data_IF_562053569652
#
_entry.id   IF_562053569652
#
_cell.length_a   1.000
_cell.length_b   1.000
_cell.length_c   1.000
_cell.angle_alpha   90.00
_cell.angle_beta   90.00
_cell.angle_gamma   90.00
#
_symmetry.space_group_name_H-M   'P 1'
#
loop_
_entity.id
_entity.type
_entity.pdbx_description
1 polymer ?
#
# COMPACT_ATOMS: atom_id res chain seq x y z
N UNK A 1 -24.39 -11.79 30.88
CA UNK A 1 -24.34 -11.65 29.49
C UNK A 1 -23.97 -10.37 28.69
N UNK A 2 -24.34 -9.36 29.78
CA UNK A 2 -23.97 -8.11 29.40
C UNK A 2 -22.33 -7.94 29.14
N UNK A 3 -21.19 -8.48 30.13
CA UNK A 3 -20.11 -8.32 29.63
C UNK A 3 -19.19 -9.20 28.50
N UNK A 4 -19.91 -10.25 28.20
CA UNK A 4 -19.99 -11.11 26.78
C UNK A 4 -20.44 -10.04 25.10
N UNK A 5 -21.57 -9.00 25.52
CA UNK A 5 -21.77 -8.21 25.09
C UNK A 5 -21.10 -6.93 24.27
N UNK A 6 -20.70 -6.49 25.28
CA UNK A 6 -19.84 -5.05 25.28
C UNK A 6 -18.43 -5.05 25.31
N UNK A 7 -17.84 -6.37 25.99
CA UNK A 7 -16.46 -6.53 25.62
C UNK A 7 -16.02 -5.92 24.61
N UNK A 8 -16.43 -6.91 23.57
CA UNK A 8 -15.57 -6.98 21.99
C UNK A 8 -15.63 -4.91 21.75
N UNK A 9 -17.02 -4.22 21.91
CA UNK A 9 -17.09 -3.19 21.51
C UNK A 9 -15.86 -2.09 22.20
N UNK A 10 -16.09 -2.64 23.59
CA UNK A 10 -15.07 -1.47 24.23
C UNK A 10 -13.65 -2.32 23.79
N UNK A 11 -13.51 -3.26 23.69
CA UNK A 11 -11.83 -3.61 22.97
C UNK A 11 -11.67 -3.03 21.63
N UNK A 12 -12.73 -2.88 20.61
CA UNK A 12 -12.78 -2.45 19.62
C UNK A 12 -12.40 -1.38 19.18
N UNK A 13 -13.34 -0.15 20.29
CA UNK A 13 -13.04 1.02 20.60
C UNK A 13 -11.55 1.45 21.24
N UNK A 14 -11.27 0.79 22.03
CA UNK A 14 -9.62 1.42 22.79
C UNK A 14 -8.69 0.78 21.63
N UNK A 15 -8.31 -0.42 21.21
CA UNK A 15 -7.36 -0.47 20.11
C UNK A 15 -7.48 0.20 18.99
N UNK A 16 -8.54 0.81 18.77
CA UNK A 16 -8.80 1.88 17.39
C UNK A 16 -8.58 2.98 18.08
N UNK A 17 -8.59 3.55 19.15
CA UNK A 17 -8.24 4.78 19.80
C UNK A 17 -6.77 4.99 19.72
N UNK A 18 -6.73 3.95 20.24
CA UNK A 18 -4.96 3.94 20.25
C UNK A 18 -3.99 3.58 19.32
N UNK A 19 -4.72 3.07 17.87
CA UNK A 19 -3.90 2.76 16.64
C UNK A 19 -4.15 4.54 16.58
N UNK A 20 -5.29 5.22 16.08
CA UNK A 20 -5.19 6.63 16.08
C UNK A 20 -4.30 7.58 16.59
N UNK A 21 -3.94 7.19 18.07
CA UNK A 21 -3.41 7.96 18.84
C UNK A 21 -1.73 7.86 18.66
N UNK A 22 -1.50 6.58 18.60
CA UNK A 22 -0.11 5.89 17.89
C UNK A 22 -0.10 6.98 16.68
N UNK A 23 -0.62 6.67 15.70
CA UNK A 23 -0.59 7.45 14.47
C UNK A 23 -0.28 9.23 14.39
N UNK A 24 -1.14 9.72 15.58
CA UNK A 24 -0.93 11.16 15.88
C UNK A 24 0.56 11.28 15.92
N UNK A 25 0.94 10.37 16.84
CA UNK A 25 2.28 10.53 17.91
C UNK A 25 3.41 10.24 16.98
N UNK A 26 3.19 9.58 15.99
CA UNK A 26 4.15 8.94 15.02
C UNK A 26 4.64 10.06 13.74
N UNK A 27 3.60 10.79 13.47
CA UNK A 27 3.08 11.29 12.61
C UNK A 27 4.51 12.30 11.39
N UNK A 28 5.67 12.63 12.02
CA UNK A 28 6.60 13.83 11.81
C UNK A 28 8.22 12.70 11.92
N UNK A 29 7.76 11.10 12.52
CA UNK A 29 8.75 10.32 12.38
C UNK A 29 8.67 8.95 11.80
N UNK A 30 8.61 9.26 10.51
CA UNK A 30 8.72 8.08 9.60
C UNK A 30 9.39 6.71 10.15
N UNK A 31 10.76 6.61 10.69
CA UNK A 31 11.09 5.56 11.06
C UNK A 31 10.62 4.77 12.52
N UNK A 32 9.90 5.70 13.29
CA UNK A 32 9.39 5.44 14.60
C UNK A 32 7.97 4.95 13.74
N UNK A 33 7.31 5.15 12.95
CA UNK A 33 5.96 5.12 12.46
C UNK A 33 6.08 3.30 11.78
N UNK A 34 7.27 3.69 10.92
CA UNK A 34 7.57 2.11 10.45
C UNK A 34 7.97 1.55 11.46
N UNK A 35 8.88 1.28 12.33
CA UNK A 35 8.65 0.42 14.21
C UNK A 35 7.63 -0.23 14.29
N UNK A 36 6.69 0.86 14.41
CA UNK A 36 5.36 0.51 15.04
C UNK A 36 5.00 -0.09 14.18
N UNK A 37 4.58 -0.03 12.60
CA UNK A 37 3.94 -0.72 11.52
C UNK A 37 3.97 -1.96 11.48
N UNK A 38 5.37 -2.45 11.57
CA UNK A 38 6.45 -3.58 11.18
C UNK A 38 6.18 -4.52 12.97
N UNK A 39 6.24 -4.24 13.92
CA UNK A 39 6.30 -4.14 15.24
C UNK A 39 4.11 -5.24 15.42
N UNK A 40 3.40 -4.24 14.96
CA UNK A 40 2.19 -4.48 15.03
C UNK A 40 1.84 -5.76 14.02
N UNK A 41 2.69 -6.07 12.85
CA UNK A 41 2.82 -6.95 11.95
C UNK A 41 3.30 -8.69 12.42
N UNK A 42 4.05 -7.98 13.06
CA UNK A 42 4.80 -8.90 13.88
C UNK A 42 4.28 -9.89 15.16
N UNK A 43 3.48 -8.46 15.95
CA UNK A 43 2.65 -9.14 16.76
C UNK A 43 1.48 -9.79 16.67
N UNK A 44 0.82 -9.14 15.29
CA UNK A 44 -0.59 -10.17 14.89
C UNK A 44 -0.03 -11.17 14.41
N UNK A 45 1.48 -11.54 13.69
CA UNK A 45 1.77 -12.69 12.98
C UNK A 45 1.74 -13.81 14.00
N UNK A 46 2.71 -13.46 14.77
CA UNK A 46 2.74 -14.31 16.59
C UNK A 46 1.48 -14.63 16.54
N UNK A 47 0.55 -13.86 17.00
CA UNK A 47 -0.88 -14.48 17.72
C UNK A 47 -1.67 -15.30 16.64
N UNK A 48 -1.90 -14.92 15.14
CA UNK A 48 -2.54 -15.36 14.18
C UNK A 48 -1.43 -16.76 13.47
N UNK A 49 -0.15 -17.21 14.23
CA UNK A 49 0.19 -18.28 13.52
C UNK A 49 -0.26 -19.40 13.54
N UNK A 50 -1.05 -19.65 13.74
CA UNK A 50 -1.80 -21.09 13.50
C UNK A 50 -3.46 -20.68 12.38
N UNK A 51 -3.45 -19.23 12.16
CA UNK A 51 -4.75 -18.88 10.80
C UNK A 51 -3.76 -18.98 9.52
N UNK A 52 -3.92 -19.53 8.37
CA UNK A 52 -2.85 -19.21 7.54
C UNK A 52 -3.81 -18.14 6.69
N UNK A 53 -4.84 -17.72 6.80
CA UNK A 53 -5.39 -16.47 6.04
C UNK A 53 -5.05 -15.57 6.73
N UNK A 54 -4.80 -15.08 7.76
CA UNK A 54 -4.11 -13.75 8.06
C UNK A 54 -3.13 -13.86 8.13
N UNK A 55 -2.08 -14.95 8.62
CA UNK A 55 -0.91 -15.39 7.87
C UNK A 55 -0.48 -15.12 6.18
N UNK A 56 -1.25 -14.84 5.48
CA UNK A 56 -0.83 -14.84 3.85
C UNK A 56 -0.85 -13.30 3.68
N UNK A 57 -1.89 -12.28 4.14
CA UNK A 57 -2.07 -11.22 4.14
C UNK A 57 -0.82 -10.84 4.84
N UNK A 58 -0.41 -10.87 5.72
CA UNK A 58 0.63 -10.54 6.82
C UNK A 58 1.96 -10.74 5.87
N UNK A 59 1.78 -11.61 5.34
CA UNK A 59 3.56 -11.92 4.44
C UNK A 59 3.28 -11.29 3.61
N UNK A 60 2.05 -10.90 2.92
CA UNK A 60 1.96 -10.33 1.85
C UNK A 60 2.37 -8.54 2.30
N UNK A 61 1.80 -7.82 2.63
CA UNK A 61 2.46 -6.83 3.26
C UNK A 61 3.83 -6.32 3.91
N UNK A 62 4.64 -7.46 4.53
CA UNK A 62 5.65 -7.22 5.02
C UNK A 62 6.13 -7.71 3.72
N UNK A 63 6.49 -8.53 2.90
CA UNK A 63 7.21 -8.80 1.51
C UNK A 63 7.10 -7.42 0.54
N UNK A 64 5.67 -6.40 0.40
CA UNK A 64 5.56 -5.15 0.04
C UNK A 64 6.57 -4.29 0.81
N UNK A 65 6.53 -3.86 1.91
CA UNK A 65 7.08 -2.94 2.46
C UNK A 65 8.67 -3.33 2.31
N UNK A 66 8.92 -4.53 2.47
CA UNK A 66 10.62 -4.78 2.10
C UNK A 66 10.69 -4.42 0.87
N UNK A 67 10.04 -4.54 -0.65
CA UNK A 67 9.74 -4.42 -1.73
C UNK A 67 10.24 -2.46 -1.75
N UNK A 68 9.32 -1.90 -1.26
CA UNK A 68 9.16 -0.65 -1.28
C UNK A 68 10.70 0.39 -0.67
N UNK A 69 11.54 -0.48 0.56
CA UNK A 69 12.72 0.22 0.89
C UNK A 69 13.50 -0.71 -0.28
N UNK A 70 13.60 -1.75 -1.10
CA UNK A 70 14.07 -2.36 -1.74
C UNK A 70 14.46 -1.22 -3.23
N UNK A 71 13.10 -0.55 -3.96
CA UNK A 71 13.29 -0.15 -4.84
C UNK A 71 13.32 1.19 -4.63
N UNK A 72 12.91 1.82 -3.09
CA UNK A 72 13.84 3.16 -3.03
C UNK A 72 15.59 3.38 -2.98
N UNK A 73 15.97 1.90 -3.00
CA UNK A 73 17.82 1.95 -2.59
C UNK A 73 18.14 1.60 -4.32
N UNK A 74 17.09 1.28 -4.81
CA UNK A 74 17.73 0.43 -6.48
C UNK A 74 17.76 2.12 -7.66
N UNK A 75 16.40 2.64 -6.92
CA UNK A 75 15.51 3.21 -8.10
C UNK A 75 17.04 5.11 -7.76
N UNK A 76 18.03 5.31 -8.90
CA UNK A 76 18.66 6.66 -7.92
C UNK A 76 18.40 7.72 -9.35
N UNK A 77 17.12 7.68 -10.16
CA UNK A 77 16.61 8.69 -11.33
C UNK A 77 18.12 8.86 -11.89
N UNK A 78 18.40 7.62 -12.89
CA UNK A 78 19.83 7.69 -13.86
C UNK A 78 18.43 7.19 -15.08
N UNK A 79 19.29 7.71 -16.02
CA UNK A 79 18.54 7.57 -17.45
C UNK A 79 18.05 6.13 -17.93
N UNK A 80 19.20 4.88 -17.26
CA UNK A 80 18.82 3.82 -17.29
C UNK A 80 17.43 2.93 -16.28
N UNK A 81 18.17 3.12 -15.17
CA UNK A 81 17.09 2.89 -14.61
C UNK A 81 15.54 3.32 -14.55
N UNK A 82 15.48 5.05 -14.88
CA UNK A 82 13.86 5.58 -15.41
C UNK A 82 13.37 4.30 -16.60
N UNK A 83 14.00 3.88 -17.56
CA UNK A 83 13.71 3.59 -18.92
C UNK A 83 13.56 1.98 -18.63
N UNK A 84 14.23 1.03 -17.62
CA UNK A 84 13.91 -0.22 -16.86
C UNK A 84 12.72 0.04 -16.09
N UNK A 85 12.68 0.79 -15.51
CA UNK A 85 11.24 1.24 -14.51
C UNK A 85 10.13 1.33 -15.46
N UNK A 86 10.14 2.37 -16.50
CA UNK A 86 9.35 2.55 -17.87
C UNK A 86 9.03 1.36 -18.37
N UNK A 87 10.10 0.33 -18.97
CA UNK A 87 9.47 -0.94 -19.57
C UNK A 87 8.67 -1.59 -19.01
N UNK A 88 9.25 -2.02 -17.39
CA UNK A 88 8.79 -2.72 -16.14
C UNK A 88 7.46 -2.28 -16.56
N UNK A 89 6.98 -1.30 -16.06
CA UNK A 89 5.56 -0.40 -16.08
C UNK A 89 4.60 -1.09 -17.27
N UNK A 90 5.42 -0.54 -18.33
CA UNK A 90 4.36 -1.53 -19.86
C UNK A 90 4.21 -2.56 -19.62
N UNK A 91 4.69 -3.52 -19.40
CA UNK A 91 5.08 -4.92 -18.99
C UNK A 91 4.35 -5.14 -17.29
N UNK A 92 4.24 -4.98 -16.60
CA UNK A 92 2.99 -5.01 -15.59
C UNK A 92 1.96 -4.80 -16.20
N UNK A 93 1.50 -3.41 -16.74
CA UNK A 93 0.49 -2.99 -17.45
C UNK A 93 -0.21 -3.82 -18.32
N UNK A 94 0.34 -4.80 -19.01
CA UNK A 94 -0.04 -5.79 -20.61
C UNK A 94 -0.42 -7.35 -19.04
N UNK A 95 0.82 -7.86 -18.54
CA UNK A 95 0.61 -8.49 -17.34
C UNK A 95 -0.63 -8.82 -16.90
N UNK A 96 -1.07 -7.27 -16.36
CA UNK A 96 -2.17 -7.05 -15.16
C UNK A 96 -3.12 -6.25 -15.78
N UNK A 97 -3.50 -6.56 -17.13
CA UNK A 97 -4.63 -5.73 -18.26
C UNK A 97 -5.84 -5.75 -17.69
N UNK A 98 -6.12 -6.84 -16.68
CA UNK A 98 -7.96 -7.39 -16.21
C UNK A 98 -8.05 -6.43 -14.92
N UNK A 99 -7.19 -5.80 -13.93
CA UNK A 99 -7.51 -4.78 -13.26
C UNK A 99 -7.59 -3.41 -13.97
N UNK A 100 -8.80 -2.71 -13.62
CA UNK A 100 -8.72 -1.18 -13.97
C UNK A 100 -7.39 -0.36 -13.49
N UNK A 101 -6.63 -0.51 -12.41
CA UNK A 101 -5.43 -0.16 -11.85
C UNK A 101 -4.62 -0.04 -13.24
N UNK A 102 -4.43 -1.54 -13.52
CA UNK A 102 -3.41 -1.29 -14.66
C UNK A 102 -3.46 -0.41 -15.77
N UNK A 103 -4.51 -0.18 -16.12
CA UNK A 103 -5.28 0.65 -17.15
C UNK A 103 -4.53 1.98 -17.47
N UNK A 104 -5.20 2.40 -15.56
CA UNK A 104 -4.31 3.77 -15.61
C UNK A 104 -2.91 4.03 -15.30
N UNK A 105 -2.62 2.78 -14.74
CA UNK A 105 -0.77 2.73 -14.78
C UNK A 105 -0.28 2.71 -16.52
N UNK A 106 -0.63 2.80 -17.35
CA UNK A 106 -0.39 2.65 -18.45
C UNK A 106 -0.74 3.69 -18.80
N UNK A 107 -1.89 4.40 -19.08
CA UNK A 107 -2.27 5.50 -19.85
C UNK A 107 -0.99 6.64 -18.88
N UNK A 108 -1.25 7.10 -17.55
CA UNK A 108 -0.06 7.45 -16.96
C UNK A 108 1.07 7.40 -17.35
N UNK A 109 1.92 6.24 -17.39
CA UNK A 109 3.34 6.10 -17.66
C UNK A 109 3.38 6.07 -19.38
N UNK A 110 2.54 6.16 -19.98
CA UNK A 110 2.53 6.66 -21.68
C UNK A 110 2.35 8.23 -21.66
N UNK A 111 1.75 8.98 -20.71
CA UNK A 111 1.53 10.37 -20.56
C UNK A 111 3.13 10.66 -19.68
N UNK A 112 3.65 10.25 -18.95
CA UNK A 112 5.05 10.90 -18.56
C UNK A 112 5.99 10.68 -19.72
N UNK A 113 6.07 9.38 -20.15
CA UNK A 113 7.25 8.95 -21.05
C UNK A 113 7.28 9.78 -22.79
N UNK A 114 5.60 10.51 -23.13
CA UNK A 114 5.82 11.56 -23.84
C UNK A 114 6.47 12.93 -23.39
N UNK A 115 6.04 13.39 -22.13
CA UNK A 115 6.62 14.34 -21.18
C UNK A 115 7.66 14.65 -21.26
N UNK A 116 8.94 13.42 -20.75
CA UNK A 116 10.45 13.22 -20.44
C UNK A 116 10.82 13.67 -21.58
N UNK A 117 10.62 12.72 -22.88
CA UNK A 117 11.11 13.13 -24.19
C UNK A 117 10.86 14.76 -24.83
N UNK A 118 9.93 15.22 -24.47
CA UNK A 118 9.64 16.73 -24.21
C UNK A 118 10.38 17.55 -24.01
N UNK A 119 10.80 17.01 -22.69
CA UNK A 119 11.63 17.95 -21.47
C UNK A 119 12.73 17.70 -21.86
N UNK A 120 13.34 16.33 -22.25
CA UNK A 120 14.72 15.88 -22.44
C UNK A 120 14.93 16.89 -23.99
N UNK A 121 13.91 17.51 -24.59
CA UNK A 121 14.18 17.80 -26.25
C UNK A 121 14.38 19.54 -26.16
N UNK A 122 13.33 19.64 -25.02
CA UNK A 122 13.52 21.41 -24.67
C UNK A 122 14.24 21.63 -23.62
N UNK A 123 15.22 20.61 -23.19
CA UNK A 123 16.62 20.81 -21.75
C UNK A 123 16.11 21.34 -20.83
N UNK A 124 14.64 21.02 -20.54
CA UNK A 124 14.28 21.19 -19.18
C UNK A 124 14.43 20.40 -18.31
N UNK A 125 14.70 20.61 -17.02
CA UNK A 125 15.11 19.87 -15.96
C UNK A 125 14.07 18.56 -15.70
N UNK A 126 13.33 17.65 -16.21
CA UNK A 126 12.50 16.86 -15.74
C UNK A 126 12.49 16.50 -14.18
N UNK A 127 11.37 16.52 -13.58
CA UNK A 127 11.15 16.18 -12.02
C UNK A 127 11.21 14.85 -11.90
N UNK A 128 11.77 14.19 -10.67
CA UNK A 128 11.21 13.39 -10.27
C UNK A 128 10.26 12.12 -10.03
N UNK A 129 9.62 12.14 -11.31
CA UNK A 129 8.08 11.56 -11.37
C UNK A 129 8.06 10.05 -11.11
N UNK A 130 9.28 9.63 -11.93
CA UNK A 130 9.54 7.75 -11.77
C UNK A 130 9.42 7.22 -10.40
N UNK A 131 9.77 8.25 -9.48
CA UNK A 131 9.31 7.65 -7.99
C UNK A 131 7.58 6.99 -7.72
N UNK A 132 6.94 7.87 -8.21
CA UNK A 132 5.55 7.73 -7.96
C UNK A 132 5.10 6.73 -8.64
N UNK A 133 5.79 6.48 -10.07
CA UNK A 133 5.17 5.21 -10.57
C UNK A 133 5.82 3.96 -10.29
N UNK A 134 7.39 3.78 -9.34
CA UNK A 134 7.15 2.64 -8.91
C UNK A 134 6.74 2.37 -7.81
N UNK A 135 5.66 3.74 -6.72
CA UNK A 135 4.95 3.27 -5.93
C UNK A 135 3.48 2.64 -6.49
N UNK A 136 3.22 3.74 -7.93
CA UNK A 136 1.91 2.36 -8.38
C UNK A 136 1.97 1.21 -8.23
N UNK A 137 3.77 1.10 -9.26
CA UNK A 137 3.50 -0.64 -9.49
C UNK A 137 3.61 -1.15 -8.17
N UNK A 138 4.39 -0.98 -7.04
CA UNK A 138 4.45 -1.63 -5.86
C UNK A 138 2.73 -2.10 -5.26
N UNK A 139 1.77 -0.91 -4.98
CA UNK A 139 0.88 -0.63 -5.19
C UNK A 139 -0.45 -1.99 -5.81
N UNK A 140 -0.18 -2.07 -7.15
CA UNK A 140 -0.40 -2.68 -8.52
C UNK A 140 -0.29 -4.42 -7.72
N UNK A 141 1.16 -4.71 -7.86
CA UNK A 141 1.78 -5.91 -7.35
C UNK A 141 0.65 -6.32 -5.88
N UNK A 142 0.93 -5.38 -5.20
CA UNK A 142 0.25 -5.58 -3.97
C UNK A 142 -1.33 -6.32 -4.14
N UNK A 143 -1.98 -5.60 -4.62
CA UNK A 143 -3.54 -5.85 -5.69
C UNK A 143 -3.16 -7.43 -5.68
N UNK A 144 -2.62 -7.56 -6.64
CA UNK A 144 -2.61 -9.07 -7.80
C UNK A 144 -2.43 -10.01 -6.27
N UNK A 145 -1.46 -9.65 -5.59
CA UNK A 145 -1.08 -11.04 -4.66
C UNK A 145 -1.99 -10.95 -3.80
N UNK A 146 -2.60 -10.05 -3.05
CA UNK A 146 -4.06 -10.31 -2.24
C UNK A 146 -5.20 -10.57 -3.21
N UNK A 147 -5.51 -10.32 -4.00
CA UNK A 147 -6.31 -11.11 -5.03
C UNK A 147 -5.95 -12.63 -5.23
N UNK A 148 -4.93 -13.07 -5.73
CA UNK A 148 -4.35 -14.29 -5.74
C UNK A 148 -3.49 -15.09 -4.86
N UNK A 149 -4.12 -14.30 -3.31
CA UNK A 149 -3.28 -15.14 -2.62
C UNK A 149 -4.16 -16.53 -1.71
N UNK A 150 -5.12 -16.75 -2.06
CA UNK A 150 -6.00 -18.25 -1.90
C UNK A 150 -5.59 -19.08 -2.92
N UNK A 151 -5.40 -18.54 -4.36
CA UNK A 151 -4.99 -19.49 -5.10
C UNK A 151 -3.64 -19.93 -4.94
N UNK A 152 -2.69 -18.83 -4.65
CA UNK A 152 -1.61 -19.27 -4.41
C UNK A 152 -1.40 -20.19 -2.99
N UNK A 153 -1.94 -19.65 -2.25
CA UNK A 153 -2.00 -20.76 -1.08
C UNK A 153 -2.32 -22.12 -0.75
N UNK A 154 -3.22 -22.18 -1.77
CA UNK A 154 -3.32 -23.87 -1.77
C UNK A 154 -2.98 -24.41 -3.20
N UNK A 155 -2.28 -23.91 -3.81
CA UNK A 155 -1.52 -24.11 -5.12
C UNK A 155 -0.03 -24.73 -4.72
N UNK A 156 0.64 -23.46 -4.00
CA UNK A 156 2.16 -23.76 -4.16
C UNK A 156 2.29 -24.17 -2.24
N UNK A 157 1.46 -24.11 -1.61
CA UNK A 157 1.67 -24.30 -0.13
C UNK A 157 0.35 -25.66 0.06
N UNK A 158 -0.20 -26.05 -0.77
CA UNK A 158 -1.26 -27.15 -0.18
C UNK A 158 -1.73 -27.26 0.91
N UNK A 159 -1.93 -25.80 1.35
CA UNK A 159 -2.69 -25.16 2.48
C UNK A 159 -4.14 -24.85 1.91
N UNK A 160 -5.19 -25.64 3.09
CA UNK A 160 -6.50 -24.85 2.98
C UNK A 160 -6.91 -23.39 2.95
N UNK A 161 -7.33 -22.46 1.91
CA UNK A 161 -7.08 -21.08 2.35
C UNK A 161 -8.67 -20.32 2.16
N UNK A 162 -9.30 -19.21 2.22
CA UNK A 162 -9.95 -18.77 2.49
C UNK A 162 -10.15 -17.36 2.09
N UNK A 163 -10.91 -16.70 1.53
CA UNK A 163 -11.25 -15.62 1.27
C UNK A 163 -11.73 -14.77 2.31
N UNK A 164 -10.97 -13.99 2.86
CA UNK A 164 -11.57 -13.21 4.13
C UNK A 164 -11.57 -11.77 3.86
N UNK A 165 -12.62 -11.01 4.57
CA UNK A 165 -12.78 -9.52 4.81
C UNK A 165 -11.28 -8.54 4.86
N UNK A 166 -10.28 -9.32 4.97
CA UNK A 166 -9.27 -8.48 5.37
C UNK A 166 -8.23 -8.34 4.16
N UNK A 167 -8.95 -9.39 3.02
CA UNK A 167 -8.33 -9.24 1.89
C UNK A 167 -9.10 -8.11 0.87
N UNK A 168 -10.54 -7.82 0.90
CA UNK A 168 -10.88 -7.09 0.18
C UNK A 168 -10.90 -5.75 0.67
N UNK A 169 -10.50 -5.65 2.34
CA UNK A 169 -10.45 -4.21 2.61
C UNK A 169 -8.92 -3.90 2.10
N UNK A 170 -7.82 -4.46 2.80
CA UNK A 170 -6.58 -4.43 2.15
C UNK A 170 -5.96 -3.97 0.62
N UNK A 171 -7.11 -4.80 -0.10
CA UNK A 171 -7.05 -4.55 -1.74
C UNK A 171 -7.61 -3.50 -1.89
N UNK A 172 -8.84 -2.39 -1.32
CA UNK A 172 -9.58 -1.00 -1.45
C UNK A 172 -8.38 0.18 -0.92
N UNK A 173 -7.66 -0.16 -0.31
CA UNK A 173 -6.93 0.30 0.68
C UNK A 173 -5.72 0.73 -0.33
N UNK A 174 -5.08 -0.45 -0.81
CA UNK A 174 -3.68 -0.15 -1.80
C UNK A 174 -4.80 0.56 -3.37
N UNK A 175 -6.30 0.51 -3.98
CA UNK A 175 -6.60 1.01 -4.64
C UNK A 175 -6.42 2.86 -4.52
N UNK A 176 -6.81 2.89 -3.31
CA UNK A 176 -6.94 4.39 -2.63
C UNK A 176 -5.42 5.04 -2.71
N UNK A 177 -4.50 4.75 -2.25
CA UNK A 177 -2.92 4.76 -2.36
C UNK A 177 -2.74 4.83 -3.62
N UNK A 178 -3.05 4.34 -4.94
CA UNK A 178 -2.55 3.72 -5.97
C UNK A 178 -3.65 5.11 -6.62
N UNK A 179 -4.91 5.68 -6.26
CA UNK A 179 -5.35 6.66 -7.12
C UNK A 179 -4.77 8.68 -6.38
N UNK A 180 -4.09 8.09 -4.99
CA UNK A 180 -3.46 9.09 -4.45
C UNK A 180 -1.96 9.44 -5.54
N UNK A 181 -1.55 8.50 -6.07
CA UNK A 181 0.16 8.91 -6.78
C UNK A 181 -0.15 9.17 -7.69
N UNK A 182 -1.16 8.53 -8.72
CA UNK A 182 -1.43 8.83 -9.53
C UNK A 182 -2.01 10.55 -9.89
N UNK A 183 -2.30 10.95 -8.62
CA UNK A 183 -3.48 12.61 -8.50
C UNK A 183 -2.12 13.31 -8.57
N UNK A 184 -1.17 12.98 -7.55
CA UNK A 184 0.04 13.80 -7.18
C UNK A 184 0.86 13.69 -8.89
N UNK A 185 1.42 12.55 -9.72
CA UNK A 185 1.67 12.51 -10.64
C UNK A 185 1.24 13.59 -12.14
N UNK A 186 -0.31 13.73 -11.43
CA UNK A 186 -0.66 14.76 -12.80
C UNK A 186 -0.48 15.80 -12.08
N UNK A 187 -0.82 16.28 -10.92
CA UNK A 187 -0.38 17.71 -10.11
C UNK A 187 1.02 18.09 -10.52
N UNK A 188 1.63 17.32 -10.59
CA UNK A 188 3.36 16.75 -10.89
C UNK A 188 3.51 18.11 -12.37
N UNK A 189 2.79 16.73 -13.32
CA UNK A 189 2.55 17.37 -14.99
C UNK A 189 2.27 18.92 -15.08
N UNK A 190 0.77 18.86 -14.36
CA UNK A 190 0.38 20.11 -14.78
C UNK A 190 1.14 21.56 -14.38
N UNK A 191 1.75 21.04 -12.94
CA UNK A 191 2.87 21.87 -12.01
C UNK A 191 3.80 22.89 -13.00
N UNK A 192 4.44 21.91 -13.66
CA UNK A 192 5.46 22.02 -14.76
C UNK A 192 5.18 22.06 -16.22
N UNK A 193 4.15 21.66 -16.35
CA UNK A 193 3.58 21.84 -17.59
C UNK A 193 3.47 23.74 -18.16
N UNK A 194 2.04 24.43 -16.80
CA UNK A 194 1.97 25.34 -16.81
C UNK A 194 2.67 26.34 -16.13
N UNK A 195 3.95 26.37 -15.74
CA UNK A 195 4.89 26.93 -15.08
C UNK A 195 4.15 27.44 -13.53
N UNK A 196 2.91 26.78 -12.94
CA UNK A 196 2.22 27.12 -11.59
C UNK A 196 2.92 27.03 -10.53
N UNK A 197 3.70 27.41 -9.81
CA UNK A 197 4.60 26.87 -8.50
C UNK A 197 3.31 26.37 -7.10
N UNK A 198 2.52 27.28 -7.28
CA UNK A 198 1.53 27.19 -6.24
C UNK A 198 0.62 25.95 -6.15
N UNK A 199 0.54 24.81 -7.30
CA UNK A 199 -0.13 23.72 -7.42
C UNK A 199 0.35 22.55 -6.82
N UNK A 200 0.58 22.65 -5.74
CA UNK A 200 0.71 21.66 -4.43
C UNK A 200 -0.45 20.58 -3.19
N UNK A 201 -1.46 20.57 -3.97
CA UNK A 201 -2.92 20.42 -3.11
C UNK A 201 -2.29 18.81 -2.83
N UNK A 202 -2.24 18.38 -3.96
CA UNK A 202 -2.57 16.42 -3.57
C UNK A 202 -0.97 16.16 -2.85
N UNK A 203 0.24 16.64 -3.39
CA UNK A 203 1.39 16.40 -2.39
C UNK A 203 1.39 16.84 -1.38
N UNK A 204 1.31 17.79 -1.26
CA UNK A 204 1.33 18.31 0.51
C UNK A 204 0.41 17.25 1.27
N UNK A 205 -1.20 17.16 0.79
CA UNK A 205 -2.12 15.85 1.53
C UNK A 205 -1.40 14.73 1.41
N UNK A 206 -0.25 14.28 0.38
CA UNK A 206 0.14 12.82 0.28
C UNK A 206 0.10 12.28 1.67
N UNK A 207 1.47 12.53 2.45
CA UNK A 207 1.90 12.21 3.60
C UNK A 207 0.79 12.19 4.54
N UNK A 208 -0.09 12.71 5.15
CA UNK A 208 -1.62 12.58 5.76
C UNK A 208 -2.18 11.60 5.24
N UNK A 209 -2.41 11.57 4.21
CA UNK A 209 -3.54 10.06 3.73
C UNK A 209 -2.94 9.32 4.06
N UNK A 210 -1.93 9.13 3.59
CA UNK A 210 -1.03 7.80 3.32
C UNK A 210 -0.76 7.60 4.77
N UNK A 211 -0.26 8.45 5.72
CA UNK A 211 -0.72 8.10 7.17
C UNK A 211 -1.78 6.89 7.44
N UNK A 212 -3.12 7.69 7.39
CA UNK A 212 -4.04 7.46 7.66
C UNK A 212 -4.48 5.93 6.56
N UNK A 213 -4.49 5.47 5.54
CA UNK A 213 -4.26 4.71 5.05
C UNK A 213 -3.63 3.26 5.73
N UNK A 214 -2.31 3.68 6.08
CA UNK A 214 -1.65 2.37 6.84
C UNK A 214 -1.71 2.02 8.50
N UNK A 215 -2.31 3.43 9.20
CA UNK A 215 -3.04 3.23 10.24
C UNK A 215 -4.30 2.51 9.90
N UNK A 216 -5.41 2.32 9.07
CA UNK A 216 -6.08 1.67 8.41
C UNK A 216 -5.65 0.15 8.65
N UNK A 217 -4.67 -0.06 7.57
CA UNK A 217 -4.55 -1.23 7.16
C UNK A 217 -3.73 -1.99 8.33
N UNK A 218 -2.90 -1.68 9.09
CA UNK A 218 -2.21 -2.02 11.02
C UNK A 218 -3.96 -2.48 11.62
N UNK A 219 -4.82 -1.82 11.95
CA UNK A 219 -5.69 -1.73 12.62
C UNK A 219 -6.71 -2.67 12.16
N UNK A 220 -7.13 -2.62 10.56
CA UNK A 220 -7.97 -3.60 10.38
C UNK A 220 -7.45 -5.38 10.34
N UNK A 221 -6.01 -5.29 10.28
CA UNK A 221 -5.02 -6.20 10.36
C UNK A 221 -5.31 -6.96 11.34
N UNK A 222 -5.05 -6.16 12.41
CA UNK A 222 -5.48 -6.38 13.93
C UNK A 222 -6.80 -7.02 13.96
N UNK A 223 -7.79 -5.91 13.80
CA UNK A 223 -8.72 -6.32 14.16
C UNK A 223 -9.89 -7.47 13.27
N UNK A 224 -8.97 -8.25 12.38
CA UNK A 224 -8.87 -9.56 12.32
C UNK A 224 -8.98 -10.86 13.40
N UNK A 225 -7.13 -10.69 13.45
CA UNK A 225 -6.86 -11.35 14.43
C UNK A 225 -7.37 -11.26 15.77
N UNK A 226 -8.43 -10.29 16.10
CA UNK A 226 -8.70 -10.38 17.59
C UNK A 226 -10.37 -11.15 17.50
N UNK A 227 -11.02 -11.18 15.95
CA UNK A 227 -12.52 -11.88 15.90
C UNK A 227 -11.92 -13.12 16.16
N UNK A 228 -10.80 -13.72 15.55
CA UNK A 228 -10.26 -15.34 15.69
C UNK A 228 -10.02 -15.21 17.25
N UNK A 229 -9.80 -14.48 18.24
CA UNK A 229 -8.84 -15.17 19.86
C UNK A 229 -10.32 -14.60 20.53
N UNK A 230 -11.25 -13.58 20.73
CA UNK A 230 -12.51 -13.88 21.07
C UNK A 230 -13.12 -14.65 21.68
N UNK A 231 -13.41 -16.08 21.06
CA UNK A 231 -14.12 -16.85 21.22
C UNK A 231 -13.17 -17.73 22.23
N UNK A 232 -11.74 -17.57 21.97
CA UNK A 232 -10.86 -18.21 22.84
C UNK A 232 -10.49 -17.60 24.54
N UNK A 233 -10.69 -16.23 24.03
CA UNK A 233 -10.95 -15.54 25.70
C UNK A 233 -12.01 -16.01 26.19
N UNK A 234 -13.63 -15.82 25.54
CA UNK A 234 -15.04 -16.31 26.59
C UNK A 234 -15.18 -17.34 27.00
N UNK A 235 -13.96 -18.38 26.63
CA UNK A 235 -14.15 -19.52 26.88
C UNK A 235 -12.94 -19.74 28.22
N UNK A 236 -12.22 -18.72 28.45
CA UNK A 236 -11.15 -19.04 29.62
C UNK A 236 -12.70 -18.52 30.62
#
# INVERSE_FOLDING_TARGET
MLLRAYLPKLITALFGGLFIAAGIITFNDAVLFDLLFIGVLVFTALICRKDINVLGVITIIFLLRALDEAVWFFINGNIETKLLLYSFSLGISYYLRHDWAAKLLLIVTLIISSIEVYWFASAYPPPEIYWNIALIIVTLIARNLIFSRVSITENWFNLRSKSINLDWTIFRLYGLSLILQVAVVLEYLIRHLTNSPHLLVFYSATPYIMQVISILAIWVTFQESYKLLLPRLLKA
#
